data_IF_537892446751
#
_entry.id   IF_537892446751
#
_cell.length_a   1.000
_cell.length_b   1.000
_cell.length_c   1.000
_cell.angle_alpha   90.00
_cell.angle_beta   90.00
_cell.angle_gamma   90.00
#
_symmetry.space_group_name_H-M   'P 1'
#
loop_
_entity.id
_entity.type
_entity.pdbx_description
1 polymer ?
#
# COMPACT_ATOMS: atom_id res chain seq x y z
N UNK A 1 20.52 29.50 6.95
CA UNK A 1 21.63 28.98 6.21
C UNK A 1 20.96 27.33 5.56
N UNK A 2 21.46 27.71 4.28
CA UNK A 2 20.72 27.36 2.89
C UNK A 2 22.13 25.80 3.03
N UNK A 3 21.82 24.60 3.60
CA UNK A 3 23.05 23.89 2.93
C UNK A 3 22.60 22.92 1.44
N UNK A 4 23.29 23.54 0.40
CA UNK A 4 22.96 22.79 -1.32
C UNK A 4 23.99 21.48 -1.25
N UNK A 5 23.26 20.51 -1.36
CA UNK A 5 24.17 18.81 -1.55
C UNK A 5 24.20 18.82 -3.01
N UNK A 6 25.68 18.92 -3.52
CA UNK A 6 25.46 18.82 -4.74
C UNK A 6 25.98 17.18 -4.93
N UNK A 7 25.19 16.78 -5.51
CA UNK A 7 26.02 15.63 -6.58
C UNK A 7 26.91 15.54 -7.48
N UNK A 8 27.89 15.08 -7.25
CA UNK A 8 29.08 14.96 -8.37
C UNK A 8 28.72 13.41 -9.33
N UNK A 9 28.23 13.34 -10.30
CA UNK A 9 28.74 12.49 -10.96
C UNK A 9 29.71 12.31 -11.48
N UNK A 10 30.58 11.05 -11.37
CA UNK A 10 32.13 10.98 -12.05
C UNK A 10 32.14 9.34 -13.21
N UNK A 11 31.94 10.24 -14.48
CA UNK A 11 31.70 9.30 -15.47
C UNK A 11 32.65 8.02 -15.14
N UNK A 12 32.39 6.79 -16.23
CA UNK A 12 32.85 5.33 -16.10
C UNK A 12 33.22 5.19 -17.16
N UNK A 13 34.43 5.43 -18.16
CA UNK A 13 35.05 5.22 -19.16
C UNK A 13 34.41 3.67 -20.17
N UNK A 14 34.35 3.51 -21.28
CA UNK A 14 34.01 2.50 -21.89
C UNK A 14 35.34 1.80 -22.48
N UNK A 15 35.04 0.64 -21.92
CA UNK A 15 36.26 -0.68 -22.31
C UNK A 15 35.55 -1.82 -23.38
N UNK A 16 36.29 -1.37 -24.68
CA UNK A 16 35.70 -2.49 -25.66
C UNK A 16 36.91 -3.67 -25.87
N UNK A 17 36.06 -4.26 -25.18
CA UNK A 17 36.66 -5.96 -26.00
C UNK A 17 36.53 -6.66 -26.91
N UNK A 18 36.84 -6.07 -28.05
CA UNK A 18 36.19 -7.19 -29.38
C UNK A 18 36.78 -8.88 -29.16
N UNK A 19 35.95 -9.57 -28.86
CA UNK A 19 36.17 -11.40 -28.64
C UNK A 19 35.73 -11.50 -30.08
N UNK A 20 36.96 -11.50 -30.79
CA UNK A 20 36.52 -12.49 -32.16
C UNK A 20 36.04 -14.01 -32.10
N UNK A 21 34.69 -14.43 -31.77
CA UNK A 21 33.92 -15.57 -31.55
C UNK A 21 33.99 -16.44 -32.96
N UNK A 22 34.31 -17.40 -33.05
CA UNK A 22 34.52 -18.50 -34.57
C UNK A 22 33.01 -19.12 -34.37
N UNK A 23 32.70 -18.80 -35.72
CA UNK A 23 30.94 -19.23 -35.91
C UNK A 23 31.57 -21.17 -36.14
N UNK A 24 30.90 -21.88 -35.16
CA UNK A 24 30.07 -22.88 -35.08
C UNK A 24 28.49 -22.87 -35.18
N UNK A 25 27.94 -23.52 -36.12
CA UNK A 25 26.88 -23.65 -36.17
C UNK A 25 26.16 -24.67 -34.50
N UNK A 26 25.22 -23.68 -34.19
CA UNK A 26 24.47 -24.21 -32.87
C UNK A 26 23.08 -24.75 -33.29
N UNK A 27 23.08 -26.22 -33.70
CA UNK A 27 21.87 -26.72 -33.57
C UNK A 27 20.90 -26.67 -32.55
N UNK A 28 19.67 -25.70 -32.97
CA UNK A 28 18.70 -25.34 -32.51
C UNK A 28 17.79 -26.22 -31.82
N UNK A 29 18.46 -26.94 -30.42
CA UNK A 29 17.61 -27.64 -29.74
C UNK A 29 16.18 -26.98 -29.28
N UNK A 30 15.18 -27.23 -30.08
CA UNK A 30 13.68 -26.34 -29.77
C UNK A 30 13.16 -27.23 -28.27
N UNK A 31 13.65 -26.79 -27.49
CA UNK A 31 13.31 -27.29 -26.15
C UNK A 31 11.75 -26.72 -25.87
N UNK A 32 10.62 -27.34 -25.99
CA UNK A 32 9.56 -26.79 -26.55
C UNK A 32 9.24 -26.89 -24.76
N UNK A 33 9.29 -25.90 -23.77
CA UNK A 33 9.18 -25.71 -22.69
C UNK A 33 7.82 -25.13 -22.64
N UNK A 34 6.84 -26.16 -22.41
CA UNK A 34 5.55 -25.87 -22.69
C UNK A 34 5.03 -25.05 -21.14
N UNK A 35 4.91 -23.62 -21.81
CA UNK A 35 4.05 -23.04 -20.79
C UNK A 35 2.90 -23.45 -19.89
N UNK A 36 3.66 -24.20 -19.01
CA UNK A 36 2.43 -24.60 -18.43
C UNK A 36 1.44 -23.59 -17.47
N UNK A 37 0.16 -23.19 -18.73
CA UNK A 37 -0.39 -22.42 -18.12
C UNK A 37 -1.02 -22.41 -16.78
N UNK A 38 -0.89 -21.02 -16.19
CA UNK A 38 -1.04 -20.87 -14.73
C UNK A 38 -2.54 -20.80 -14.48
N UNK A 39 -3.22 -21.04 -15.55
CA UNK A 39 -4.75 -21.39 -15.50
C UNK A 39 -5.43 -22.42 -14.90
N UNK A 40 -4.82 -23.19 -14.66
CA UNK A 40 -5.35 -24.98 -13.95
C UNK A 40 -5.55 -24.48 -12.59
N UNK A 41 -4.81 -23.84 -11.73
CA UNK A 41 -4.51 -23.84 -10.56
C UNK A 41 -5.39 -23.24 -9.49
N UNK A 42 -6.33 -21.73 -9.96
CA UNK A 42 -7.11 -21.18 -9.42
C UNK A 42 -6.57 -20.43 -8.84
N UNK A 43 -5.29 -20.38 -8.24
CA UNK A 43 -4.21 -19.23 -8.40
C UNK A 43 -3.41 -18.17 -9.05
N UNK A 44 -4.29 -18.21 -10.06
CA UNK A 44 -3.57 -17.02 -10.67
C UNK A 44 -4.34 -15.93 -10.77
N UNK A 45 -3.70 -14.68 -10.99
CA UNK A 45 -4.18 -13.29 -10.41
C UNK A 45 -5.39 -12.93 -10.99
N UNK A 46 -6.28 -13.33 -11.95
CA UNK A 46 -7.49 -12.91 -12.16
C UNK A 46 -8.18 -13.56 -10.89
N UNK A 47 -8.17 -15.03 -10.95
CA UNK A 47 -9.22 -15.19 -10.34
C UNK A 47 -9.06 -14.91 -8.88
N UNK A 48 -7.86 -14.89 -8.35
CA UNK A 48 -7.56 -14.03 -7.17
C UNK A 48 -8.02 -12.42 -6.67
N UNK A 49 -7.91 -11.69 -7.59
CA UNK A 49 -8.93 -10.57 -7.80
C UNK A 49 -10.09 -10.61 -8.10
N UNK A 50 -10.90 -11.16 -8.43
CA UNK A 50 -12.16 -12.06 -8.68
C UNK A 50 -13.20 -12.26 -7.21
N UNK A 51 -12.16 -12.95 -6.36
CA UNK A 51 -12.02 -13.03 -4.47
C UNK A 51 -12.17 -11.79 -4.26
N UNK A 52 -11.23 -11.42 -4.61
CA UNK A 52 -10.72 -9.93 -3.51
C UNK A 52 -12.12 -8.85 -3.67
N UNK A 53 -12.64 -8.62 -5.25
CA UNK A 53 -13.62 -7.90 -5.11
C UNK A 53 -15.04 -8.50 -4.63
N UNK A 54 -15.00 -9.70 -4.67
CA UNK A 54 -16.46 -10.54 -4.04
C UNK A 54 -16.78 -10.13 -2.72
N UNK A 55 -15.71 -10.75 -1.82
CA UNK A 55 -15.01 -9.89 -0.70
C UNK A 55 -15.35 -8.25 -0.43
N UNK A 56 -14.78 -7.78 -0.98
CA UNK A 56 -15.16 -5.94 -1.14
C UNK A 56 -16.40 -5.69 -1.21
N UNK A 57 -16.67 -6.00 -2.38
CA UNK A 57 -18.40 -5.60 -2.39
C UNK A 57 -19.38 -5.99 -1.58
N UNK A 58 -19.28 -7.60 -0.56
CA UNK A 58 -19.72 -7.78 0.11
C UNK A 58 -19.49 -6.99 1.67
N UNK A 59 -18.17 -6.64 1.62
CA UNK A 59 -18.02 -5.66 3.01
C UNK A 59 -18.30 -4.50 2.89
N UNK A 60 -18.62 -3.73 1.58
CA UNK A 60 -18.97 -2.44 1.32
C UNK A 60 -20.22 -2.66 1.81
N UNK A 61 -21.20 -3.20 1.03
CA UNK A 61 -22.54 -3.76 1.25
C UNK A 61 -22.68 -4.27 2.80
N UNK A 62 -22.23 -4.12 3.61
CA UNK A 62 -22.45 -4.84 5.57
C UNK A 62 -21.81 -3.98 6.07
N UNK A 63 -21.37 -2.55 5.33
CA UNK A 63 -20.74 -1.51 6.27
C UNK A 63 -21.72 -1.05 6.93
N UNK A 64 -22.56 -0.68 6.46
CA UNK A 64 -23.40 0.34 7.31
C UNK A 64 -24.32 -0.41 8.42
N UNK A 65 -24.14 -1.70 8.75
CA UNK A 65 -24.24 -2.99 9.62
C UNK A 65 -23.87 -3.06 10.80
N UNK A 66 -22.19 -2.90 10.25
CA UNK A 66 -20.84 -3.44 11.00
C UNK A 66 -21.01 -2.65 11.79
N UNK A 67 -21.38 -2.98 13.38
CA UNK A 67 -21.48 -2.16 14.45
C UNK A 67 -19.45 -2.12 14.84
N UNK A 68 -19.02 -2.39 14.41
CA UNK A 68 -17.32 -2.18 15.18
C UNK A 68 -16.88 -1.20 13.94
N UNK A 69 -16.92 -1.36 12.69
CA UNK A 69 -16.05 -0.06 11.70
C UNK A 69 -17.04 0.80 12.17
N UNK A 70 -17.96 0.72 12.09
CA UNK A 70 -19.35 2.04 12.27
C UNK A 70 -18.94 2.25 13.53
N UNK A 71 -18.84 2.26 14.29
CA UNK A 71 -18.52 2.63 15.93
C UNK A 71 -17.11 3.23 16.21
N UNK A 72 -16.40 2.74 15.70
CA UNK A 72 -14.94 3.24 15.72
C UNK A 72 -14.00 3.02 14.41
N UNK A 73 -14.68 4.21 13.75
CA UNK A 73 -14.56 3.81 12.16
C UNK A 73 -12.92 4.64 12.09
N UNK A 74 -11.96 4.66 12.73
CA UNK A 74 -10.67 4.99 12.72
C UNK A 74 -9.89 4.14 13.42
N UNK A 75 -10.53 3.40 14.39
CA UNK A 75 -10.07 2.02 15.34
C UNK A 75 -8.92 0.82 14.12
N UNK A 76 -8.59 0.61 14.48
CA UNK A 76 -7.16 -0.79 14.08
C UNK A 76 -8.26 -1.88 13.16
N UNK A 77 -9.57 -2.44 13.58
CA UNK A 77 -10.97 -2.98 12.74
C UNK A 77 -10.74 -2.66 11.23
N UNK A 78 -11.23 -1.29 11.43
CA UNK A 78 -11.68 -0.40 10.13
C UNK A 78 -10.60 0.18 9.82
N UNK A 79 -9.75 0.10 10.06
CA UNK A 79 -8.27 0.53 9.45
C UNK A 79 -8.01 -1.16 8.29
N UNK A 80 -8.06 -1.87 9.27
CA UNK A 80 -7.87 -3.40 8.34
C UNK A 80 -8.54 -3.47 7.38
N UNK A 81 -10.17 -3.25 7.68
CA UNK A 81 -11.45 -3.01 6.60
C UNK A 81 -10.51 -2.47 5.21
N UNK A 82 -10.17 -1.18 5.70
CA UNK A 82 -10.02 -0.27 4.45
C UNK A 82 -8.95 -0.77 3.82
N UNK A 83 -7.69 -1.14 4.64
CA UNK A 83 -6.43 -1.82 3.64
C UNK A 83 -7.00 -2.80 2.65
N UNK A 84 -7.57 -3.93 3.32
CA UNK A 84 -8.33 -4.82 2.44
C UNK A 84 -9.22 -4.86 1.36
N UNK A 85 -10.11 -3.58 1.61
CA UNK A 85 -10.80 -2.45 0.46
C UNK A 85 -10.09 -1.53 -0.39
N UNK A 86 -8.92 -1.46 0.05
CA UNK A 86 -8.09 -0.51 -1.01
C UNK A 86 -7.02 -1.32 -2.13
N UNK A 87 -6.75 -2.66 -1.09
CA UNK A 87 -5.84 -3.71 -2.22
C UNK A 87 -6.90 -4.40 -3.19
N UNK A 88 -8.42 -4.05 -3.66
CA UNK A 88 -9.24 -4.57 -4.47
C UNK A 88 -8.95 -3.61 -5.03
N UNK A 89 -8.97 -2.72 -5.33
CA UNK A 89 -8.30 -1.35 -6.45
C UNK A 89 -7.17 -1.84 -7.15
N UNK A 90 -6.47 -2.72 -7.18
CA UNK A 90 -5.66 -3.26 -7.69
C UNK A 90 -5.92 -4.16 -9.53
N UNK A 91 -7.31 -4.53 -8.96
CA UNK A 91 -8.27 -4.67 -9.96
C UNK A 91 -8.44 -3.89 -11.20
N UNK A 92 -7.93 -1.99 -11.07
CA UNK A 92 -8.58 -1.42 -11.93
C UNK A 92 -10.05 -0.50 -11.80
N UNK A 93 -10.24 -0.78 -10.71
CA UNK A 93 -11.96 -0.77 -10.56
C UNK A 93 -12.20 0.61 -9.44
N UNK A 94 -12.25 1.73 -9.76
CA UNK A 94 -12.13 2.93 -8.79
C UNK A 94 -12.74 2.96 -7.57
N UNK A 95 -14.34 2.24 -7.95
CA UNK A 95 -15.52 2.43 -7.26
C UNK A 95 -14.71 2.09 -5.60
N UNK A 96 -13.89 1.14 -5.01
CA UNK A 96 -13.43 0.95 -4.01
C UNK A 96 -12.56 2.03 -3.34
N UNK A 97 -11.83 2.75 -4.33
CA UNK A 97 -11.28 4.09 -3.75
C UNK A 97 -12.50 5.00 -3.39
N UNK A 98 -12.75 5.15 -4.31
CA UNK A 98 -13.90 6.53 -4.50
C UNK A 98 -14.68 6.36 -2.96
N UNK A 99 -15.14 5.09 -2.84
CA UNK A 99 -15.81 4.30 -1.32
C UNK A 99 -15.08 4.56 -0.16
N UNK A 100 -13.57 4.31 -0.72
CA UNK A 100 -12.77 4.92 0.80
C UNK A 100 -12.49 6.07 1.09
N UNK A 101 -12.65 7.18 -0.46
CA UNK A 101 -12.36 8.18 -0.10
C UNK A 101 -13.28 9.16 1.02
N UNK A 102 -14.64 8.93 0.15
CA UNK A 102 -15.98 9.59 0.93
C UNK A 102 -15.50 9.23 2.39
N UNK A 103 -15.32 8.07 2.55
CA UNK A 103 -15.38 7.67 4.33
C UNK A 103 -14.44 8.49 5.22
N UNK A 104 -12.75 8.51 4.39
CA UNK A 104 -11.79 9.46 4.56
C UNK A 104 -12.29 10.84 4.76
N UNK A 105 -12.71 11.87 4.01
CA UNK A 105 -13.15 12.66 3.48
C UNK A 105 -14.05 13.49 5.18
N UNK A 106 -15.25 12.32 5.31
CA UNK A 106 -15.96 12.83 6.51
C UNK A 106 -15.11 12.73 7.61
N UNK A 107 -13.98 11.85 7.78
CA UNK A 107 -13.01 11.73 8.99
C UNK A 107 -12.28 13.13 8.72
N UNK A 108 -11.96 13.76 7.94
CA UNK A 108 -10.65 14.77 7.77
C UNK A 108 -9.61 13.99 7.94
N UNK A 109 -9.54 12.84 7.49
CA UNK A 109 -8.10 12.07 7.41
C UNK A 109 -7.95 12.23 8.98
N UNK A 110 -8.68 11.98 10.04
CA UNK A 110 -7.98 12.01 11.39
C UNK A 110 -7.30 10.33 11.69
N UNK A 111 -6.69 10.45 12.53
CA UNK A 111 -6.21 9.29 13.35
C UNK A 111 -7.44 8.81 14.42
N UNK A 112 -7.47 7.85 15.44
CA UNK A 112 -8.22 7.91 16.17
C UNK A 112 -7.45 8.43 17.31
N UNK A 113 -7.99 8.52 18.45
CA UNK A 113 -7.46 9.44 19.76
C UNK A 113 -6.53 9.37 20.82
N UNK A 114 -6.15 8.21 21.18
CA UNK A 114 -5.69 7.58 21.95
C UNK A 114 -4.19 7.98 21.62
N UNK A 115 -3.02 8.47 22.40
CA UNK A 115 -2.07 9.39 21.37
C UNK A 115 -0.70 8.50 21.00
N UNK A 116 -0.71 7.49 22.64
CA UNK A 116 0.54 6.91 22.51
C UNK A 116 0.10 4.79 21.71
N UNK A 117 -1.00 4.49 21.07
CA UNK A 117 -1.96 3.54 21.14
C UNK A 117 -1.50 3.32 19.39
N UNK A 118 -0.87 2.05 19.17
CA UNK A 118 -0.44 1.60 17.96
C UNK A 118 -2.12 1.59 16.85
N UNK A 119 -2.83 1.10 17.81
CA UNK A 119 -4.00 0.82 16.75
C UNK A 119 -4.80 2.16 16.41
N UNK A 120 -5.04 3.01 17.05
CA UNK A 120 -5.07 4.73 16.35
C UNK A 120 -4.49 5.27 15.57
N UNK A 121 -3.58 4.67 14.86
CA UNK A 121 -2.62 4.49 14.16
C UNK A 121 -2.54 4.23 12.57
N UNK A 122 -3.43 2.73 13.44
CA UNK A 122 -3.73 1.88 12.16
C UNK A 122 -3.61 2.43 10.79
N UNK A 123 -4.59 3.19 10.80
CA UNK A 123 -6.28 3.64 9.35
C UNK A 123 -4.69 4.76 9.16
N UNK A 124 -3.74 5.32 9.39
CA UNK A 124 -2.67 5.83 8.54
C UNK A 124 -2.10 5.40 7.77
N UNK A 125 -1.81 3.80 7.42
CA UNK A 125 -1.13 3.26 6.38
C UNK A 125 -2.40 3.18 4.79
N UNK A 126 -3.39 3.28 5.03
CA UNK A 126 -4.15 3.81 3.43
C UNK A 126 -4.46 4.74 3.23
N UNK A 127 -3.95 5.93 4.51
CA UNK A 127 -4.28 7.55 4.13
C UNK A 127 -3.14 7.76 3.37
N UNK A 128 -1.60 6.55 3.79
CA UNK A 128 -0.17 6.91 3.13
C UNK A 128 -0.29 6.37 1.84
N UNK A 129 -1.40 5.34 1.26
CA UNK A 129 -1.34 5.15 -0.07
C UNK A 129 -2.02 6.20 -0.82
N UNK A 130 -3.12 6.41 -0.19
CA UNK A 130 -4.19 7.71 -1.12
C UNK A 130 -3.13 8.45 -1.16
N UNK A 131 -1.76 9.15 -0.10
CA UNK A 131 -1.37 10.64 -0.38
C UNK A 131 -0.18 10.15 -1.89
N UNK A 132 0.45 8.61 -1.74
CA UNK A 132 1.23 8.18 -2.73
C UNK A 132 0.44 8.51 -4.03
N UNK A 133 -0.65 8.15 -4.28
CA UNK A 133 -1.75 7.78 -5.25
C UNK A 133 -1.91 9.54 -5.55
N UNK A 134 -2.34 10.54 -4.34
CA UNK A 134 -2.75 11.50 -5.06
C UNK A 134 -2.07 12.96 -5.09
N UNK A 135 -0.86 12.96 -4.03
CA UNK A 135 0.11 14.11 -3.53
C UNK A 135 -0.53 14.86 -3.08
N UNK A 136 -1.73 14.60 -2.16
CA UNK A 136 -2.34 15.70 -1.66
C UNK A 136 -2.09 15.54 -0.21
N UNK A 137 -1.11 16.92 0.53
CA UNK A 137 -0.50 16.83 1.57
C UNK A 137 -1.60 16.90 2.87
N UNK A 138 -3.01 17.12 2.67
CA UNK A 138 -3.95 17.44 3.52
C UNK A 138 -4.59 16.00 4.18
N UNK A 139 -4.13 14.83 3.44
CA UNK A 139 -4.63 13.28 3.36
C UNK A 139 -3.42 12.73 4.85
N UNK A 140 -2.24 13.47 5.27
CA UNK A 140 -1.44 12.73 5.80
C UNK A 140 -1.29 13.90 7.04
N UNK A 141 -1.65 14.93 6.55
CA UNK A 141 -1.60 16.46 7.66
C UNK A 141 -1.74 15.73 9.36
N UNK A 142 -2.98 15.28 9.71
CA UNK A 142 -3.18 14.84 10.62
C UNK A 142 -2.35 13.81 10.91
N UNK A 143 -1.86 13.19 10.66
CA UNK A 143 -1.12 11.56 10.62
C UNK A 143 -0.03 11.91 10.52
N UNK A 144 0.83 13.19 10.22
CA UNK A 144 2.25 13.76 10.69
C UNK A 144 2.10 14.51 11.87
N UNK A 145 1.18 15.39 12.17
CA UNK A 145 0.66 16.15 13.16
C UNK A 145 1.08 15.05 14.98
N UNK A 146 0.28 13.75 14.63
CA UNK A 146 0.42 13.11 15.36
C UNK A 146 1.84 12.18 16.06
N UNK A 147 2.64 11.95 14.81
CA UNK A 147 4.07 11.61 14.33
C UNK A 147 4.74 12.61 15.51
N UNK A 148 5.03 14.27 14.80
CA UNK A 148 5.22 15.32 15.46
C UNK A 148 4.98 14.91 17.14
N UNK A 149 4.02 14.74 17.44
CA UNK A 149 3.33 14.87 18.63
C UNK A 149 4.37 13.78 20.07
N UNK A 150 3.91 13.11 18.94
CA UNK A 150 4.64 11.77 19.97
C UNK A 150 5.82 11.62 19.94
N UNK A 151 6.88 11.95 19.31
CA UNK A 151 8.44 12.02 19.34
C UNK A 151 8.92 13.34 19.99
N UNK A 152 7.91 14.46 19.98
CA UNK A 152 8.24 15.37 21.08
C UNK A 152 7.79 15.32 22.72
N UNK A 153 6.85 14.07 23.00
CA UNK A 153 6.03 14.09 23.67
C UNK A 153 6.41 12.50 24.49
N UNK A 154 7.92 12.03 24.25
CA UNK A 154 7.58 10.71 24.50
C UNK A 154 7.34 10.24 25.97
N UNK A 155 6.41 8.87 25.93
CA UNK A 155 5.84 8.30 26.81
C UNK A 155 6.85 7.83 28.31
N UNK A 156 6.64 8.34 29.45
CA UNK A 156 7.16 7.37 30.33
C UNK A 156 7.36 6.53 31.14
N UNK A 157 5.94 5.77 30.39
CA UNK A 157 4.95 5.23 30.71
C UNK A 157 6.13 3.56 30.75
N UNK A 158 5.71 2.40 31.36
CA UNK A 158 6.22 1.10 30.93
C UNK A 158 5.30 0.78 29.63
N UNK A 159 6.42 -0.27 29.01
CA UNK A 159 6.39 -1.11 27.82
C UNK A 159 4.96 -1.91 27.54
N UNK A 160 4.45 -1.84 29.14
CA UNK A 160 3.41 -3.16 29.38
C UNK A 160 2.64 -2.61 28.28
N UNK A 161 2.14 -3.58 27.60
CA UNK A 161 0.74 -3.63 26.25
C UNK A 161 -0.16 -3.98 27.50
N UNK A 162 -1.38 -3.36 27.54
CA UNK A 162 -2.32 -3.12 28.31
C UNK A 162 -3.33 -3.55 27.40
#
# INVERSE_FOLDING_TARGET
MKTTIKYICTGLSLCACTCLVNNLPAQAETTNTAAVSATETGWDRQSIMEVARRVADWQIKDYPENKYAKSEPRGWIAGALYMGIDWAELSGDNTYYDWLRKIFNRQSWQVANRMYHADDVCIAQTYIDFYNKEKNENMLKPTIARADWVLNNPSNGSMDLD
#
